data_IF_905069912403
#
_entry.id   IF_905069912403
#
_cell.length_a   1.000
_cell.length_b   1.000
_cell.length_c   1.000
_cell.angle_alpha   90.00
_cell.angle_beta   90.00
_cell.angle_gamma   90.00
#
_symmetry.space_group_name_H-M   'P 1'
#
loop_
_entity.id
_entity.type
_entity.pdbx_description
1 polymer ?
#
# COMPACT_ATOMS: atom_id res chain seq x y z
N UNK A 1 16.68 -6.74 4.18
CA UNK A 1 17.27 -5.08 4.13
C UNK A 1 17.30 -4.11 5.45
N UNK A 2 18.35 -4.05 6.06
CA UNK A 2 18.44 -3.68 7.41
C UNK A 2 17.58 -2.32 7.97
N UNK A 3 16.29 -2.49 8.43
CA UNK A 3 15.32 -0.87 9.06
C UNK A 3 16.12 0.07 9.48
N UNK A 4 16.94 0.47 8.97
CA UNK A 4 17.68 1.66 9.90
C UNK A 4 17.06 2.19 11.22
N UNK A 5 17.45 1.63 12.26
CA UNK A 5 17.22 1.88 14.10
C UNK A 5 17.73 3.47 13.61
N UNK A 6 16.11 4.70 13.50
CA UNK A 6 16.62 5.87 14.28
C UNK A 6 17.05 5.69 15.96
N UNK A 7 18.50 5.44 16.05
CA UNK A 7 19.05 5.41 17.07
C UNK A 7 18.86 6.84 18.23
N UNK A 8 17.86 7.85 17.80
CA UNK A 8 18.24 8.88 18.59
C UNK A 8 16.59 9.32 18.98
N UNK A 9 15.79 9.21 19.99
CA UNK A 9 14.62 9.40 20.53
C UNK A 9 14.35 11.06 20.14
N UNK A 10 15.18 11.49 19.97
CA UNK A 10 14.48 12.85 19.58
C UNK A 10 14.38 13.03 18.01
N UNK A 11 14.93 12.10 17.34
CA UNK A 11 14.37 12.22 15.70
C UNK A 11 13.63 11.65 15.50
N UNK A 12 12.99 10.35 16.37
CA UNK A 12 11.89 9.56 16.14
C UNK A 12 10.64 10.77 16.48
N UNK A 13 10.87 11.37 17.45
CA UNK A 13 10.03 12.23 18.20
C UNK A 13 9.85 13.45 17.15
N UNK A 14 10.66 14.19 16.37
CA UNK A 14 10.25 15.02 15.22
C UNK A 14 9.89 14.52 14.06
N UNK A 15 10.44 13.11 14.01
CA UNK A 15 10.10 12.52 12.76
C UNK A 15 8.36 12.63 12.54
N UNK A 16 8.16 11.72 13.88
CA UNK A 16 6.42 11.86 14.40
C UNK A 16 5.80 13.09 14.52
N UNK A 17 6.15 14.42 14.92
CA UNK A 17 5.70 15.64 14.90
C UNK A 17 5.33 15.89 13.60
N UNK A 18 6.37 15.84 12.50
CA UNK A 18 6.17 16.20 11.01
C UNK A 18 5.28 15.01 10.62
N UNK A 19 4.99 14.02 10.46
CA UNK A 19 4.50 13.29 10.67
C UNK A 19 2.69 13.74 10.44
N UNK A 20 2.68 14.24 12.16
CA UNK A 20 1.18 14.63 12.56
C UNK A 20 1.07 15.75 11.83
N UNK A 21 1.64 17.12 12.05
CA UNK A 21 1.81 18.19 10.83
C UNK A 21 1.56 18.43 9.52
N UNK A 22 2.01 16.95 9.05
CA UNK A 22 1.01 16.37 7.75
C UNK A 22 -0.06 15.89 7.46
N UNK A 23 -0.17 15.13 8.43
CA UNK A 23 -1.57 14.81 8.72
C UNK A 23 -2.43 15.65 9.04
N UNK A 24 -2.16 16.50 9.88
CA UNK A 24 -3.04 17.49 10.40
C UNK A 24 -3.29 18.83 9.25
N UNK A 25 -2.18 19.15 8.66
CA UNK A 25 -2.42 19.92 7.10
C UNK A 25 -2.69 19.16 6.00
N UNK A 26 -2.50 17.79 5.61
CA UNK A 26 -3.47 17.01 4.65
C UNK A 26 -4.78 17.02 4.77
N UNK A 27 -5.60 17.33 5.72
CA UNK A 27 -6.80 17.25 6.06
C UNK A 27 -7.45 18.70 5.39
N UNK A 28 -6.84 19.32 5.68
CA UNK A 28 -7.02 20.90 4.33
C UNK A 28 -6.66 21.33 3.50
N UNK A 29 -5.55 20.57 3.31
CA UNK A 29 -5.18 20.55 1.79
C UNK A 29 -6.05 19.92 0.74
N UNK A 30 -6.60 18.27 1.35
CA UNK A 30 -7.47 17.56 0.72
C UNK A 30 -8.79 18.03 0.66
N UNK A 31 -9.27 19.03 1.41
CA UNK A 31 -10.75 19.98 1.41
C UNK A 31 -10.75 20.12 0.25
N UNK A 32 -11.93 19.88 -0.48
CA UNK A 32 -12.52 19.79 -2.36
C UNK A 32 -13.09 21.47 -1.66
N UNK A 33 -12.78 22.54 -2.32
CA UNK A 33 -13.27 23.96 -2.63
C UNK A 33 -14.27 24.06 -3.16
N UNK A 34 -14.62 22.81 -3.75
CA UNK A 34 -15.92 23.10 -4.87
C UNK A 34 -17.11 23.29 -4.57
N UNK A 35 -17.64 22.92 -3.17
CA UNK A 35 -19.29 22.91 -2.25
C UNK A 35 -18.68 24.38 -1.97
N UNK A 36 -17.45 25.49 -1.43
CA UNK A 36 -17.57 26.88 -1.70
C UNK A 36 -17.96 27.39 -2.70
N UNK A 37 -17.21 26.89 -3.82
CA UNK A 37 -16.86 27.55 -4.84
C UNK A 37 -18.80 27.32 -5.84
N UNK A 38 -19.70 26.79 -5.90
CA UNK A 38 -20.84 26.58 -6.04
C UNK A 38 -21.62 27.42 -4.91
N UNK A 39 -21.39 27.21 -4.04
CA UNK A 39 -22.10 28.05 -3.01
C UNK A 39 -22.35 29.57 -3.29
N UNK A 40 -20.71 30.26 -3.50
CA UNK A 40 -20.61 31.55 -4.07
C UNK A 40 -21.41 31.77 -5.32
N UNK A 41 -21.36 30.81 -6.72
CA UNK A 41 -21.99 31.18 -7.46
C UNK A 41 -23.48 31.11 -7.37
N UNK A 42 -23.99 30.27 -6.51
CA UNK A 42 -25.31 30.33 -6.31
C UNK A 42 -25.39 31.68 -5.36
N UNK A 43 -25.35 31.85 -4.38
CA UNK A 43 -24.99 33.30 -4.08
C UNK A 43 -25.01 34.34 -4.97
N UNK A 44 -23.57 34.43 -5.82
CA UNK A 44 -24.06 35.73 -6.92
C UNK A 44 -25.02 35.56 -7.80
N UNK A 45 -25.30 34.20 -7.52
CA UNK A 45 -26.73 34.45 -8.79
C UNK A 45 -27.88 35.11 -8.37
N UNK A 46 -27.79 35.30 -7.03
CA UNK A 46 -28.80 35.50 -6.10
C UNK A 46 -28.66 36.77 -5.75
N UNK A 47 -28.83 38.15 -5.92
CA UNK A 47 -27.95 39.67 -5.43
C UNK A 47 -28.67 40.17 -4.61
N UNK A 48 -29.67 39.61 -3.74
CA UNK A 48 -30.04 39.72 -2.28
C UNK A 48 -29.95 39.30 -1.49
N UNK A 49 -28.87 37.99 -1.79
CA UNK A 49 -28.92 37.06 -0.93
C UNK A 49 -27.53 37.06 -0.11
N UNK A 50 -27.38 37.95 1.07
CA UNK A 50 -26.46 37.64 2.40
C UNK A 50 -24.93 38.06 1.66
N UNK A 51 -24.36 39.32 0.81
CA UNK A 51 -23.49 40.11 0.74
C UNK A 51 -22.32 39.11 2.02
N UNK A 52 -22.92 39.02 3.24
CA UNK A 52 -21.04 39.17 4.47
C UNK A 52 -20.99 37.46 4.15
N UNK A 53 -22.05 36.53 4.64
CA UNK A 53 -21.77 35.36 3.65
C UNK A 53 -21.04 35.31 2.55
N UNK A 54 -21.28 35.87 1.36
CA UNK A 54 -20.25 35.52 0.04
C UNK A 54 -18.78 36.43 0.68
N UNK A 55 -18.64 37.66 1.20
CA UNK A 55 -17.60 37.82 1.56
C UNK A 55 -16.94 36.81 2.76
N UNK A 56 -17.39 35.96 3.35
CA UNK A 56 -16.96 35.35 4.47
C UNK A 56 -16.54 33.91 3.54
N UNK A 57 -17.44 33.25 2.27
CA UNK A 57 -16.96 32.25 2.13
C UNK A 57 -15.56 32.67 0.99
N UNK A 58 -15.74 33.82 0.43
CA UNK A 58 -14.72 34.13 -0.85
C UNK A 58 -13.25 34.32 0.27
N UNK A 59 -13.29 35.08 1.51
CA UNK A 59 -11.97 34.99 2.40
C UNK A 59 -11.06 33.16 2.89
N UNK A 60 -12.42 32.49 3.09
CA UNK A 60 -12.41 31.33 2.96
C UNK A 60 -11.56 30.12 1.94
N UNK A 61 -12.29 30.71 1.18
CA UNK A 61 -11.34 29.97 -0.02
C UNK A 61 -9.86 30.33 -0.76
N UNK A 62 -9.92 31.79 -0.35
CA UNK A 62 -8.40 32.55 -0.54
C UNK A 62 -7.79 31.43 0.43
N UNK A 63 -8.04 31.74 1.68
CA UNK A 63 -7.19 30.86 3.12
C UNK A 63 -6.81 29.45 2.25
N UNK A 64 -7.57 28.63 2.04
CA UNK A 64 -7.16 27.25 1.05
C UNK A 64 -6.32 27.35 0.44
N UNK A 65 -6.82 28.18 -0.90
CA UNK A 65 -5.86 28.36 -1.76
C UNK A 65 -4.66 28.37 -0.92
N UNK A 66 -3.97 29.78 -0.54
CA UNK A 66 -2.14 29.93 0.09
C UNK A 66 -2.44 28.85 0.54
N UNK A 67 -3.30 27.69 1.49
CA UNK A 67 -2.34 27.25 1.86
C UNK A 67 -2.85 25.59 1.00
N UNK A 68 -2.73 25.37 -0.35
CA UNK A 68 -2.56 24.64 -1.18
C UNK A 68 -0.95 24.73 -1.95
N UNK A 69 -1.08 26.18 -2.36
CA UNK A 69 0.05 27.04 -2.79
C UNK A 69 0.97 26.90 -2.08
N UNK A 70 1.46 27.23 -0.66
CA UNK A 70 2.51 26.79 0.52
C UNK A 70 3.00 25.63 0.35
N UNK A 71 1.83 24.50 0.42
CA UNK A 71 2.19 23.06 0.24
C UNK A 71 2.73 22.35 -1.08
N UNK A 72 1.85 23.31 -1.77
CA UNK A 72 2.82 22.68 -3.38
C UNK A 72 4.36 23.02 -3.69
N UNK A 73 4.39 24.36 -3.46
CA UNK A 73 6.01 25.07 -3.08
C UNK A 73 7.11 23.97 -2.40
N UNK A 74 6.58 23.43 -1.06
CA UNK A 74 7.14 22.97 -0.64
C UNK A 74 7.19 21.10 -0.67
N UNK A 75 5.98 20.86 -1.49
CA UNK A 75 5.88 19.75 -2.31
C UNK A 75 5.12 19.51 -3.26
N UNK A 76 6.38 19.74 -4.25
CA UNK A 76 5.62 19.78 -5.63
C UNK A 76 5.30 18.28 -6.05
N UNK A 77 5.77 17.28 -5.91
CA UNK A 77 5.53 16.14 -6.25
C UNK A 77 4.06 15.51 -5.84
N UNK A 78 3.59 16.16 -4.96
CA UNK A 78 2.05 16.53 -4.56
C UNK A 78 1.23 17.25 -5.02
N UNK A 79 1.41 18.49 -6.10
CA UNK A 79 0.93 19.31 -7.27
C UNK A 79 -0.50 18.39 -7.42
N UNK A 80 -0.03 17.07 -8.20
CA UNK A 80 -1.44 16.56 -8.37
C UNK A 80 -2.30 15.94 -7.40
N UNK A 81 -2.25 15.73 -6.31
CA UNK A 81 -2.58 15.04 -5.14
C UNK A 81 -3.68 16.72 -4.77
N UNK A 82 -3.17 17.59 -4.36
CA UNK A 82 -3.75 18.83 -4.10
C UNK A 82 -4.10 19.37 -5.35
N UNK A 83 -4.03 19.51 -6.64
CA UNK A 83 -5.04 19.80 -8.02
C UNK A 83 -5.75 18.92 -8.22
N UNK A 84 -6.31 17.92 -7.78
CA UNK A 84 -6.95 17.06 -8.26
C UNK A 84 -8.16 17.11 -9.74
N UNK A 85 -7.72 17.00 -10.62
CA UNK A 85 -8.51 17.76 -12.08
C UNK A 85 -9.99 16.36 -11.66
N UNK A 86 -11.00 17.00 -11.91
CA UNK A 86 -12.03 16.36 -11.93
C UNK A 86 -12.20 15.08 -13.23
N UNK A 87 -12.75 13.96 -12.39
CA UNK A 87 -13.10 13.02 -13.30
C UNK A 87 -14.68 13.48 -13.97
N UNK A 88 -14.51 13.92 -14.68
CA UNK A 88 -15.79 14.05 -15.54
C UNK A 88 -16.16 12.40 -16.03
N UNK A 89 -17.65 12.45 -14.82
CA UNK A 89 -18.60 11.02 -14.40
C UNK A 89 -18.69 10.17 -15.98
N UNK A 90 -17.64 10.65 -17.39
CA UNK A 90 -18.54 9.96 -18.45
C UNK A 90 -17.11 9.52 -19.08
N UNK A 91 -16.19 10.24 -18.47
CA UNK A 91 -14.84 9.39 -18.99
C UNK A 91 -14.21 8.17 -17.87
N UNK A 92 -14.43 6.99 -18.55
CA UNK A 92 -13.54 6.25 -18.49
C UNK A 92 -12.48 6.21 -17.94
N UNK A 93 -11.52 6.78 -16.88
CA UNK A 93 -10.85 6.33 -15.96
C UNK A 93 -9.70 5.93 -16.73
N UNK A 94 -8.39 6.90 -17.50
CA UNK A 94 -7.20 7.06 -16.91
C UNK A 94 -7.10 6.98 -15.31
N UNK A 95 -7.46 5.85 -14.40
CA UNK A 95 -6.81 5.80 -13.47
C UNK A 95 -5.63 4.95 -13.81
N UNK A 96 -4.99 5.38 -12.78
CA UNK A 96 -4.23 3.90 -12.85
C UNK A 96 -4.82 2.73 -12.19
N UNK A 97 -5.10 1.54 -13.33
CA UNK A 97 -5.43 0.37 -12.86
C UNK A 97 -4.50 -0.19 -12.15
N UNK A 98 -5.02 -0.85 -10.83
CA UNK A 98 -4.26 -2.07 -10.53
C UNK A 98 -3.31 -2.56 -11.46
N UNK A 99 -1.87 -2.38 -11.05
CA UNK A 99 -1.50 -2.66 -12.40
C UNK A 99 -1.88 -3.97 -13.05
N UNK A 100 -2.55 -4.01 -13.79
CA UNK A 100 -3.08 -4.90 -14.47
C UNK A 100 -1.34 -5.41 -15.07
N UNK A 101 -1.34 -6.79 -14.93
CA UNK A 101 -0.35 -7.33 -15.02
C UNK A 101 0.09 -7.51 -16.48
N UNK A 102 0.92 -7.19 -16.86
CA UNK A 102 1.03 -6.52 -18.30
C UNK A 102 1.21 -7.71 -19.05
N UNK A 103 0.30 -8.10 -19.79
CA UNK A 103 0.34 -9.25 -20.26
C UNK A 103 1.46 -9.18 -21.13
N UNK A 104 2.88 -9.31 -20.47
CA UNK A 104 4.35 -9.08 -21.44
C UNK A 104 4.12 -10.05 -22.64
N UNK A 105 3.70 -9.76 -23.88
CA UNK A 105 3.86 -10.90 -25.04
C UNK A 105 5.72 -11.86 -25.07
N UNK A 106 5.47 -12.78 -24.19
CA UNK A 106 6.83 -13.32 -24.00
C UNK A 106 7.32 -14.15 -25.09
N UNK A 107 6.00 -14.82 -26.30
CA UNK A 107 6.37 -15.31 -27.45
C UNK A 107 6.07 -14.39 -28.40
N UNK A 108 6.83 -14.40 -29.87
CA UNK A 108 6.79 -14.23 -30.78
C UNK A 108 5.45 -14.87 -31.42
N UNK A 109 5.09 -14.52 -32.91
CA UNK A 109 3.95 -15.15 -33.47
C UNK A 109 4.32 -16.73 -33.59
N UNK A 110 5.44 -17.17 -33.37
CA UNK A 110 5.47 -18.52 -33.82
C UNK A 110 6.15 -19.45 -32.44
N UNK A 111 5.52 -18.71 -31.18
CA UNK A 111 5.37 -19.69 -29.93
C UNK A 111 6.82 -19.58 -29.54
N UNK A 112 7.88 -18.71 -30.16
CA UNK A 112 9.40 -18.77 -29.35
C UNK A 112 9.47 -17.48 -28.27
N UNK A 113 10.08 -17.69 -27.54
CA UNK A 113 10.15 -16.60 -26.48
C UNK A 113 11.31 -15.22 -27.33
N UNK A 114 10.33 -14.53 -27.28
CA UNK A 114 10.84 -13.16 -27.65
C UNK A 114 12.37 -13.02 -27.01
N UNK A 115 12.46 -12.84 -26.27
CA UNK A 115 13.95 -12.64 -25.24
C UNK A 115 14.56 -13.76 -25.34
N UNK A 116 15.23 -14.76 -25.92
CA UNK A 116 15.67 -16.42 -25.18
C UNK A 116 16.45 -15.95 -24.44
N UNK A 117 17.41 -14.87 -24.36
CA UNK A 117 18.65 -14.48 -23.14
C UNK A 117 18.15 -14.46 -22.14
N UNK A 118 16.62 -14.20 -21.69
CA UNK A 118 15.92 -14.26 -20.31
C UNK A 118 16.10 -15.73 -19.79
N UNK A 119 15.82 -16.84 -20.73
CA UNK A 119 15.72 -18.28 -20.42
C UNK A 119 16.96 -19.10 -19.98
N UNK A 120 16.98 -19.87 -18.36
CA UNK A 120 18.19 -20.29 -18.00
C UNK A 120 18.33 -20.89 -18.80
N UNK A 121 18.14 -21.77 -20.15
CA UNK A 121 18.47 -22.40 -21.44
C UNK A 121 18.98 -22.02 -22.02
N UNK A 122 19.02 -20.57 -22.30
CA UNK A 122 19.82 -19.82 -23.66
C UNK A 122 21.21 -20.11 -23.69
N UNK A 123 21.49 -20.91 -24.91
CA UNK A 123 23.09 -20.87 -24.99
C UNK A 123 22.88 -20.60 -26.18
N UNK A 124 23.82 -19.52 -26.96
CA UNK A 124 24.12 -18.81 -28.05
C UNK A 124 24.50 -20.25 -29.41
N UNK A 125 24.73 -21.18 -28.96
CA UNK A 125 25.51 -22.18 -29.86
C UNK A 125 24.31 -23.77 -29.64
N UNK A 126 24.10 -24.02 -28.66
CA UNK A 126 23.01 -25.34 -28.16
C UNK A 126 21.91 -25.19 -28.05
N UNK A 127 21.35 -23.79 -28.12
CA UNK A 127 20.19 -23.66 -27.74
C UNK A 127 19.90 -22.17 -28.18
N UNK A 128 19.80 -21.46 -29.16
CA UNK A 128 19.47 -20.38 -29.19
C UNK A 128 18.67 -19.58 -28.85
N UNK A 129 17.30 -20.13 -28.75
CA UNK A 129 15.82 -19.98 -28.55
C UNK A 129 15.73 -20.08 -27.07
N UNK A 130 16.41 -20.35 -25.97
CA UNK A 130 16.46 -20.64 -24.92
C UNK A 130 14.86 -21.73 -24.52
N UNK A 131 14.58 -22.10 -25.08
CA UNK A 131 13.67 -23.50 -24.92
C UNK A 131 14.04 -24.05 -23.98
N UNK A 132 13.26 -24.77 -22.68
CA UNK A 132 13.24 -25.97 -21.94
C UNK A 132 13.24 -26.95 -22.62
N UNK A 133 14.50 -27.75 -22.19
CA UNK A 133 14.66 -29.30 -23.08
C UNK A 133 13.05 -30.28 -22.76
N UNK A 134 12.32 -30.83 -24.01
CA UNK A 134 11.51 -31.40 -24.24
C UNK A 134 11.06 -32.39 -22.53
N UNK A 135 11.97 -32.85 -22.12
CA UNK A 135 11.73 -33.13 -20.44
C UNK A 135 11.93 -32.90 -19.01
N UNK A 136 11.71 -31.52 -19.69
CA UNK A 136 11.70 -30.51 -17.82
C UNK A 136 10.09 -29.62 -18.55
N UNK A 137 9.31 -29.89 -17.51
CA UNK A 137 8.13 -29.16 -17.64
C UNK A 137 8.11 -27.68 -17.25
N UNK A 138 7.74 -27.02 -17.85
CA UNK A 138 7.64 -25.36 -17.71
C UNK A 138 7.41 -24.52 -16.26
N UNK A 139 6.22 -25.71 -15.74
CA UNK A 139 5.58 -25.44 -14.65
C UNK A 139 6.31 -24.88 -12.96
N UNK A 140 7.77 -25.45 -13.26
CA UNK A 140 8.75 -25.73 -12.18
C UNK A 140 9.58 -24.28 -12.06
N UNK A 141 9.46 -23.51 -13.35
CA UNK A 141 10.37 -22.55 -13.30
C UNK A 141 10.06 -21.03 -12.92
N UNK A 142 8.12 -20.81 -13.25
CA UNK A 142 7.36 -19.81 -13.57
C UNK A 142 6.97 -19.30 -11.64
N UNK A 143 7.94 -20.31 -10.88
CA UNK A 143 8.16 -19.80 -9.16
C UNK A 143 8.65 -18.89 -8.07
N UNK A 144 10.09 -18.43 -9.36
CA UNK A 144 11.30 -17.92 -8.83
C UNK A 144 11.17 -16.70 -8.91
N UNK A 145 10.58 -16.33 -10.01
CA UNK A 145 10.37 -14.42 -10.28
C UNK A 145 9.15 -13.93 -9.75
N UNK A 146 8.71 -13.84 -8.49
CA UNK A 146 7.72 -13.60 -7.61
C UNK A 146 7.68 -13.49 -6.53
N UNK A 147 8.88 -13.47 -6.12
CA UNK A 147 9.31 -13.71 -4.66
C UNK A 147 8.65 -12.21 -4.03
N UNK A 148 7.62 -11.26 -4.39
CA UNK A 148 7.04 -9.83 -4.47
C UNK A 148 6.49 -10.75 -2.62
N UNK A 149 7.33 -9.90 -1.65
CA UNK A 149 6.13 -10.15 -0.17
C UNK A 149 4.92 -9.71 0.09
N UNK A 150 4.19 -10.29 -0.46
CA UNK A 150 2.91 -9.54 0.15
C UNK A 150 2.16 -11.33 0.83
N UNK A 151 2.38 -11.48 2.04
CA UNK A 151 1.92 -12.37 2.71
C UNK A 151 0.97 -11.91 3.80
N UNK A 152 0.51 -10.69 3.59
CA UNK A 152 -0.29 -10.30 4.34
C UNK A 152 -2.02 -9.79 4.14
N UNK A 153 -2.54 -10.73 2.84
CA UNK A 153 -3.71 -10.38 2.24
C UNK A 153 -4.14 -11.66 1.61
N UNK A 154 -4.30 -13.08 2.05
CA UNK A 154 -4.56 -14.13 1.63
C UNK A 154 -5.44 -14.20 2.98
N UNK A 155 -6.83 -13.90 3.26
CA UNK A 155 -7.47 -13.97 4.25
C UNK A 155 -8.42 -15.26 4.00
N UNK A 156 -7.92 -16.53 5.44
CA UNK A 156 -8.06 -16.98 6.16
C UNK A 156 -9.54 -17.49 5.96
N UNK A 157 -9.65 -18.67 5.43
CA UNK A 157 -11.11 -18.51 5.47
C UNK A 157 -11.66 -19.04 7.13
N UNK A 158 -12.40 -18.58 7.93
CA UNK A 158 -13.19 -18.44 8.64
C UNK A 158 -13.07 -19.69 9.09
N UNK A 159 -12.70 -20.40 10.14
CA UNK A 159 -12.65 -21.55 10.68
C UNK A 159 -14.00 -22.36 11.38
N UNK A 160 -14.27 -23.28 11.32
CA UNK A 160 -15.83 -23.85 11.77
C UNK A 160 -15.48 -22.97 13.80
N UNK A 161 -16.38 -22.61 14.40
CA UNK A 161 -16.57 -22.07 15.39
C UNK A 161 -16.12 -22.88 16.40
N UNK A 162 -15.69 -22.71 17.85
CA UNK A 162 -15.03 -23.49 18.78
C UNK A 162 -16.48 -24.03 19.37
N UNK A 163 -16.78 -25.43 19.20
CA UNK A 163 -18.28 -25.94 19.79
C UNK A 163 -17.96 -25.44 21.60
N UNK A 164 -18.91 -24.67 21.66
CA UNK A 164 -19.59 -24.60 23.14
C UNK A 164 -19.95 -26.33 23.63
N UNK A 165 -18.29 -26.47 24.21
CA UNK A 165 -18.62 -27.94 25.15
C UNK A 165 -18.08 -26.93 26.88
N UNK A 166 -19.84 -27.57 27.56
CA UNK A 166 -19.22 -26.79 28.81
C UNK A 166 -17.96 -27.42 29.56
N UNK A 167 -17.21 -26.97 31.02
CA UNK A 167 -16.62 -27.11 31.42
C UNK A 167 -17.14 -28.45 33.03
N UNK A 168 -16.41 -29.38 32.00
CA UNK A 168 -16.13 -30.43 33.17
C UNK A 168 -14.52 -30.56 33.59
N UNK A 169 -14.38 -30.45 34.89
CA UNK A 169 -13.24 -30.44 35.72
C UNK A 169 -12.41 -31.57 35.55
N UNK A 170 -10.52 -31.58 34.86
CA UNK A 170 -10.18 -32.53 35.41
C UNK A 170 -8.80 -32.15 36.00
N UNK A 171 -8.96 -31.65 37.27
CA UNK A 171 -7.47 -31.69 38.34
C UNK A 171 -6.94 -32.67 38.71
N UNK A 172 -6.12 -33.53 37.48
CA UNK A 172 -5.12 -34.26 37.29
C UNK A 172 -3.82 -34.14 37.44
N UNK A 173 -3.33 -33.41 38.06
CA UNK A 173 -1.90 -32.62 37.80
C UNK A 173 -0.95 -33.35 38.62
N UNK A 174 -0.68 -34.87 39.58
CA UNK A 174 -0.28 -35.25 40.36
C UNK A 174 0.53 -36.77 40.20
N UNK A 175 0.69 -37.48 38.79
CA UNK A 175 1.06 -38.38 38.96
C UNK A 175 2.13 -38.73 37.75
N UNK A 176 3.13 -37.62 37.47
CA UNK A 176 4.37 -38.04 36.57
C UNK A 176 5.80 -38.39 37.21
N UNK A 177 6.22 -39.21 37.48
CA UNK A 177 6.98 -39.67 38.00
C UNK A 177 8.39 -38.43 37.27
N UNK A 178 9.08 -37.29 38.37
CA UNK A 178 10.02 -37.08 37.35
C UNK A 178 11.50 -38.11 37.81
N UNK A 179 11.94 -37.39 36.87
CA UNK A 179 13.42 -38.17 36.45
C UNK A 179 14.46 -37.95 37.99
N UNK A 180 15.15 -38.68 38.55
CA UNK A 180 16.27 -38.07 39.56
C UNK A 180 16.97 -36.91 38.69
N UNK A 181 17.30 -35.83 38.96
CA UNK A 181 18.45 -34.32 38.38
C UNK A 181 20.14 -35.56 39.12
N UNK A 182 20.57 -34.72 37.99
CA UNK A 182 22.24 -34.92 38.14
C UNK A 182 22.21 -34.40 39.94
N UNK A 183 23.33 -34.63 40.56
CA UNK A 183 23.79 -34.48 41.70
C UNK A 183 24.57 -32.91 41.06
N UNK A 184 24.39 -32.75 42.87
CA UNK A 184 25.14 -30.78 42.62
C UNK A 184 26.63 -31.33 42.74
N UNK A 185 27.16 -30.94 41.70
CA UNK A 185 29.24 -30.55 41.52
C UNK A 185 29.43 -30.01 42.49
N UNK A 186 29.89 -30.86 43.09
CA UNK A 186 31.10 -29.94 44.35
C UNK A 186 31.77 -29.03 43.94
N UNK A 187 31.59 -27.65 44.55
CA UNK A 187 32.84 -26.82 44.03
C UNK A 187 34.04 -27.06 44.78
N UNK A 188 35.27 -27.31 43.70
CA UNK A 188 36.43 -26.76 44.70
C UNK A 188 36.76 -25.60 43.61
#
# INVERSE_FOLDING_TARGET
MAKGKNLNPAEAFRKAERKKEIKKAGVAIKKDTRELEEEIEKLEATPDANKTRLNELKTELEKINKKKEDYVTEHPEHKKLVYKARRQQGTQDTEQDPPVPEKRNLFNKHGLPRHPERSIYYDPVMNPYGVPPPALRPDEVAAEQDGGDSDEDIVMPVGPPPTSADPEEDDSDDDIPMPEGPPPGTQQ
#
